data_IF_575523896797
#
_entry.id   IF_575523896797
#
_cell.length_a   1.000
_cell.length_b   1.000
_cell.length_c   1.000
_cell.angle_alpha   90.00
_cell.angle_beta   90.00
_cell.angle_gamma   90.00
#
_symmetry.space_group_name_H-M   'P 1'
#
loop_
_entity.id
_entity.type
_entity.pdbx_description
1 polymer ?
#
# COMPACT_ATOMS: atom_id res chain seq x y z
N UNK A 1 14.78 -15.85 -16.47
CA UNK A 1 15.08 -14.91 -15.23
C UNK A 1 14.94 -16.25 -13.97
N UNK A 2 16.24 -16.56 -13.85
CA UNK A 2 16.02 -17.56 -12.83
C UNK A 2 16.03 -16.76 -11.75
N UNK A 3 14.68 -17.01 -11.18
CA UNK A 3 15.28 -16.49 -9.33
C UNK A 3 16.05 -17.52 -8.39
N UNK A 4 17.09 -17.65 -8.35
CA UNK A 4 18.31 -17.60 -7.61
C UNK A 4 17.39 -18.07 -6.35
N UNK A 5 17.10 -19.20 -5.66
CA UNK A 5 16.81 -19.45 -4.60
C UNK A 5 18.02 -19.76 -3.71
N UNK A 6 18.25 -18.31 -2.93
CA UNK A 6 19.35 -17.84 -1.72
C UNK A 6 18.99 -18.94 -0.26
N UNK A 7 19.73 -20.28 -0.01
CA UNK A 7 19.46 -20.65 1.11
C UNK A 7 20.39 -19.89 2.17
N UNK A 8 20.10 -19.33 3.37
CA UNK A 8 20.72 -18.92 4.31
C UNK A 8 20.94 -19.91 5.80
N UNK A 9 21.40 -19.41 6.61
CA UNK A 9 21.52 -20.43 7.21
C UNK A 9 20.59 -19.66 8.76
N UNK A 10 19.86 -20.65 9.38
CA UNK A 10 18.76 -20.06 10.40
C UNK A 10 18.97 -19.41 11.31
N UNK A 11 19.85 -18.72 11.41
CA UNK A 11 20.17 -17.56 12.34
C UNK A 11 20.41 -16.19 11.61
N UNK A 12 20.12 -16.48 10.59
CA UNK A 12 20.17 -15.12 9.41
C UNK A 12 18.62 -14.82 9.91
N UNK A 13 17.62 -15.86 9.87
CA UNK A 13 16.36 -15.27 9.47
C UNK A 13 15.82 -14.90 10.83
N UNK A 14 16.58 -15.03 12.10
CA UNK A 14 16.59 -14.32 13.28
C UNK A 14 17.38 -12.96 13.50
N UNK A 15 17.83 -12.64 12.23
CA UNK A 15 19.23 -11.15 12.23
C UNK A 15 18.60 -10.21 11.95
N UNK A 16 18.82 -8.80 12.77
CA UNK A 16 17.59 -7.55 12.61
C UNK A 16 18.21 -7.05 10.98
N UNK A 17 19.26 -7.33 10.60
CA UNK A 17 19.26 -7.50 8.66
C UNK A 17 18.05 -8.20 7.80
N UNK A 18 17.63 -9.28 8.42
CA UNK A 18 16.42 -10.05 7.89
C UNK A 18 15.36 -8.88 7.91
N UNK A 19 15.11 -8.79 9.22
CA UNK A 19 13.71 -8.30 9.31
C UNK A 19 13.76 -6.38 8.77
N UNK A 20 14.91 -5.75 8.73
CA UNK A 20 14.88 -4.86 8.02
C UNK A 20 14.62 -4.85 6.60
N UNK A 21 15.35 -6.04 6.01
CA UNK A 21 15.30 -6.54 4.09
C UNK A 21 13.89 -6.43 4.55
N UNK A 22 12.79 -7.21 5.33
CA UNK A 22 11.29 -7.82 5.23
C UNK A 22 10.81 -6.52 5.03
N UNK A 23 10.96 -4.95 5.91
CA UNK A 23 10.33 -4.02 6.18
C UNK A 23 10.87 -3.23 5.43
N UNK A 24 11.85 -3.35 4.40
CA UNK A 24 11.69 -2.62 2.89
C UNK A 24 11.22 -3.27 2.19
N UNK A 25 10.56 -4.42 2.23
CA UNK A 25 9.66 -5.12 0.61
C UNK A 25 11.38 -5.50 0.00
N UNK A 26 12.57 -5.96 0.34
CA UNK A 26 13.71 -6.60 -0.37
C UNK A 26 13.21 -7.85 -0.14
N UNK A 27 12.73 -8.45 0.95
CA UNK A 27 12.46 -10.02 0.89
C UNK A 27 10.79 -10.54 1.57
N UNK A 28 9.84 -11.34 1.42
CA UNK A 28 9.02 -12.01 1.98
C UNK A 28 9.42 -13.16 3.06
N UNK A 29 9.03 -13.18 3.91
CA UNK A 29 9.01 -13.88 4.91
C UNK A 29 7.79 -15.23 4.90
N UNK A 30 7.91 -16.38 4.81
CA UNK A 30 7.28 -17.57 4.71
C UNK A 30 7.12 -18.55 5.51
N UNK A 31 6.07 -18.30 6.64
CA UNK A 31 6.50 -19.43 7.73
C UNK A 31 4.79 -19.27 8.50
N UNK A 32 4.62 -20.43 9.51
CA UNK A 32 3.42 -20.63 10.54
C UNK A 32 2.94 -19.57 10.43
N UNK A 33 1.81 -19.15 11.30
CA UNK A 33 1.57 -17.80 11.63
C UNK A 33 1.66 -17.50 13.07
N UNK A 34 1.57 -18.52 14.07
CA UNK A 34 1.89 -18.51 15.26
C UNK A 34 3.69 -17.99 14.98
N UNK A 35 4.38 -18.91 14.57
CA UNK A 35 5.82 -18.44 14.68
C UNK A 35 6.56 -16.87 14.02
N UNK A 36 5.68 -16.54 12.65
CA UNK A 36 6.12 -15.75 12.07
C UNK A 36 5.39 -14.48 13.08
N UNK A 37 4.55 -14.50 13.75
CA UNK A 37 3.40 -13.42 14.42
C UNK A 37 4.84 -13.06 15.66
N UNK A 38 5.18 -14.27 16.47
CA UNK A 38 5.94 -13.84 17.74
C UNK A 38 7.69 -13.50 17.03
N UNK A 39 8.30 -13.40 16.22
CA UNK A 39 9.38 -13.41 15.37
C UNK A 39 8.78 -11.95 15.32
N UNK A 40 7.78 -11.71 14.53
CA UNK A 40 7.63 -10.20 14.34
C UNK A 40 7.58 -9.16 15.33
N UNK A 41 6.73 -9.42 16.30
CA UNK A 41 6.84 -8.78 17.59
C UNK A 41 8.00 -8.23 17.96
N UNK A 42 8.72 -9.26 18.60
CA UNK A 42 10.55 -9.05 19.25
C UNK A 42 11.17 -7.63 18.05
N UNK A 43 10.63 -8.10 16.78
CA UNK A 43 10.75 -6.80 16.16
C UNK A 43 10.88 -5.75 15.80
N UNK A 44 9.29 -5.29 16.23
CA UNK A 44 8.74 -4.38 16.02
C UNK A 44 8.70 -3.14 17.49
N UNK A 45 8.74 -1.74 16.97
CA UNK A 45 8.78 -0.89 18.35
C UNK A 45 7.49 -1.03 18.72
N UNK A 46 7.24 -0.68 19.86
CA UNK A 46 6.77 -0.57 20.94
C UNK A 46 5.74 0.81 20.50
N UNK A 47 4.88 1.01 20.69
CA UNK A 47 3.74 2.53 20.30
C UNK A 47 4.31 3.26 19.30
N UNK A 48 5.19 2.79 18.17
CA UNK A 48 5.42 3.00 16.74
C UNK A 48 4.22 2.13 16.40
N UNK A 49 4.00 3.20 14.58
CA UNK A 49 3.41 1.88 13.30
C UNK A 49 4.13 0.06 13.27
N UNK A 50 3.17 -0.41 13.04
CA UNK A 50 3.37 -2.05 12.74
C UNK A 50 4.20 -1.86 11.40
N UNK A 51 5.34 -2.38 11.41
CA UNK A 51 5.87 -2.43 9.89
C UNK A 51 5.87 -3.70 9.48
N UNK A 52 4.93 -5.10 9.87
CA UNK A 52 5.16 -6.15 9.48
C UNK A 52 3.46 -6.85 9.40
N UNK A 53 3.02 -7.24 8.33
CA UNK A 53 1.88 -7.82 7.82
C UNK A 53 1.68 -8.58 7.16
N UNK A 54 0.61 -9.13 7.64
CA UNK A 54 0.76 -10.86 6.99
C UNK A 54 -0.05 -10.82 5.41
N UNK A 55 0.78 -10.90 4.57
CA UNK A 55 -0.15 -10.83 3.09
C UNK A 55 -1.08 -11.77 3.47
N UNK A 56 -2.06 -11.87 1.84
CA UNK A 56 -3.63 -12.78 1.93
C UNK A 56 -3.45 -13.82 1.93
N UNK A 57 -4.38 -15.02 2.44
CA UNK A 57 -4.42 -16.12 2.11
C UNK A 57 -2.67 -17.17 2.74
N UNK A 58 -3.50 -17.85 3.57
CA UNK A 58 -2.94 -19.05 4.08
C UNK A 58 -2.63 -20.24 2.51
N UNK A 59 -1.37 -19.90 2.30
CA UNK A 59 -0.79 -21.16 1.04
C UNK A 59 -0.98 -23.05 1.91
N UNK A 60 -0.93 -23.01 3.13
CA UNK A 60 -1.80 -24.38 3.47
C UNK A 60 -2.01 -24.32 5.00
N UNK A 61 -2.83 -25.02 5.30
CA UNK A 61 -4.04 -25.05 6.04
C UNK A 61 -2.77 -26.16 7.29
N UNK A 62 -2.37 -25.49 8.50
CA UNK A 62 -1.73 -26.21 9.16
C UNK A 62 -2.61 -26.71 10.53
N UNK A 63 -2.65 -27.71 11.27
CA UNK A 63 -3.53 -27.98 12.30
C UNK A 63 -2.62 -28.20 13.48
N UNK A 64 -2.29 -27.47 14.51
CA UNK A 64 -1.55 -27.37 15.80
C UNK A 64 -2.36 -28.95 16.45
N UNK A 65 -1.97 -30.00 16.32
CA UNK A 65 -2.54 -31.18 17.07
C UNK A 65 -1.94 -31.47 18.82
N UNK A 66 -1.90 -32.14 19.47
CA UNK A 66 -0.98 -32.58 20.74
C UNK A 66 -1.15 -34.37 20.02
N UNK A 67 0.26 -34.59 20.03
CA UNK A 67 0.31 -36.17 19.22
C UNK A 67 0.31 -37.14 20.58
N UNK A 68 -0.55 -37.95 20.48
CA UNK A 68 -0.31 -38.54 21.12
C UNK A 68 -0.32 -40.44 20.93
N UNK A 69 0.43 -41.31 21.96
CA UNK A 69 1.05 -42.92 21.43
C UNK A 69 -0.38 -43.38 21.42
N UNK A 70 -0.17 -44.32 20.15
CA UNK A 70 -1.39 -45.33 19.57
C UNK A 70 -1.95 -45.97 20.84
N UNK A 71 -3.07 -45.53 20.75
CA UNK A 71 -3.73 -46.33 22.28
C UNK A 71 -3.64 -46.05 23.44
N UNK A 72 -2.98 -44.64 23.55
CA UNK A 72 -3.84 -43.86 24.97
C UNK A 72 -4.84 -43.99 25.84
N UNK A 73 -5.17 -44.43 26.93
CA UNK A 73 -6.10 -44.34 27.39
C UNK A 73 -6.66 -42.76 27.50
N UNK A 74 -5.66 -41.91 27.46
CA UNK A 74 -5.63 -40.49 27.79
C UNK A 74 -6.82 -39.53 27.01
N UNK A 75 -6.35 -40.09 25.60
CA UNK A 75 -6.58 -39.23 24.37
C UNK A 75 -8.07 -39.16 24.06
N UNK A 76 -8.97 -39.65 24.45
CA UNK A 76 -10.17 -39.42 24.45
C UNK A 76 -11.04 -38.40 25.20
N UNK A 77 -10.02 -38.41 26.69
CA UNK A 77 -10.86 -37.19 27.78
C UNK A 77 -10.29 -36.05 27.47
N UNK A 78 -8.89 -36.28 27.08
CA UNK A 78 -8.14 -35.32 26.07
C UNK A 78 -8.98 -34.40 25.30
N UNK A 79 -9.31 -35.05 24.53
CA UNK A 79 -10.11 -34.37 23.05
C UNK A 79 -11.14 -34.06 23.27
N UNK A 80 -12.16 -34.76 24.45
CA UNK A 80 -13.07 -33.80 24.68
C UNK A 80 -13.03 -33.06 25.52
N UNK A 81 -11.89 -33.05 25.98
CA UNK A 81 -11.85 -31.18 27.55
C UNK A 81 -11.27 -30.20 26.31
N UNK A 82 -10.76 -30.67 25.03
CA UNK A 82 -10.24 -29.66 23.79
C UNK A 82 -11.17 -29.16 23.70
N UNK A 83 -12.72 -30.11 22.87
CA UNK A 83 -13.55 -29.18 22.40
C UNK A 83 -14.57 -28.23 23.19
N UNK A 84 -14.80 -29.01 24.37
CA UNK A 84 -15.36 -28.16 25.57
C UNK A 84 -14.74 -27.20 25.87
N UNK A 85 -13.27 -26.62 25.77
CA UNK A 85 -12.24 -25.07 25.93
C UNK A 85 -13.01 -24.36 24.22
N UNK A 86 -12.75 -25.23 23.48
CA UNK A 86 -12.84 -24.22 22.16
C UNK A 86 -14.62 -23.96 22.00
N UNK A 87 -15.76 -24.34 23.06
CA UNK A 87 -17.04 -24.51 22.44
C UNK A 87 -17.29 -23.14 23.43
N UNK A 88 -16.35 -23.40 24.94
CA UNK A 88 -16.69 -21.89 25.75
C UNK A 88 -15.73 -20.86 25.38
N UNK A 89 -15.08 -21.02 24.02
CA UNK A 89 -14.18 -19.17 23.67
C UNK A 89 -13.00 -19.59 24.37
N UNK A 90 -12.66 -20.31 25.63
CA UNK A 90 -11.37 -20.31 26.46
C UNK A 90 -9.85 -20.13 25.65
N UNK A 91 -10.08 -20.91 24.42
CA UNK A 91 -8.77 -20.81 23.34
C UNK A 91 -8.66 -19.48 23.39
N UNK A 92 -10.00 -19.02 22.77
CA UNK A 92 -10.10 -17.84 21.74
C UNK A 92 -9.34 -16.60 23.10
N UNK A 93 -10.02 -16.68 24.03
CA UNK A 93 -9.41 -15.64 25.19
C UNK A 93 -7.95 -15.73 25.11
N UNK A 94 -7.68 -17.27 25.99
CA UNK A 94 -5.99 -17.31 26.01
C UNK A 94 -5.10 -16.94 24.81
N UNK A 95 -5.44 -17.16 23.37
CA UNK A 95 -4.65 -16.73 22.05
C UNK A 95 -4.90 -14.87 22.38
N UNK A 96 -5.78 -14.20 22.71
CA UNK A 96 -5.84 -13.06 22.47
C UNK A 96 -5.36 -12.19 23.95
N UNK A 97 -4.53 -12.93 24.39
CA UNK A 97 -3.87 -12.31 25.72
C UNK A 97 -2.22 -12.50 25.08
N UNK A 98 -1.96 -13.79 24.37
CA UNK A 98 -0.13 -14.46 24.32
C UNK A 98 -0.18 -13.18 22.75
N UNK A 99 -0.74 -13.27 21.21
CA UNK A 99 -1.35 -12.57 20.47
C UNK A 99 -1.49 -11.18 20.65
N UNK A 100 -0.99 -10.58 21.29
CA UNK A 100 -1.33 -8.90 21.48
C UNK A 100 0.05 -8.11 20.86
N UNK A 101 -0.80 -7.57 20.06
CA UNK A 101 0.49 -6.66 19.27
C UNK A 101 0.88 -5.27 19.94
N UNK A 102 2.17 -5.66 20.29
CA UNK A 102 2.57 -3.91 21.06
C UNK A 102 2.96 -2.79 20.22
N UNK A 103 2.68 -2.65 18.83
CA UNK A 103 2.67 -1.71 18.04
C UNK A 103 1.17 -1.58 18.12
N UNK A 104 1.61 0.16 17.37
CA UNK A 104 0.25 0.99 17.06
C UNK A 104 -0.60 0.09 15.54
N UNK A 105 -1.59 -0.82 15.86
CA UNK A 105 -1.94 -1.54 14.40
C UNK A 105 -2.59 -0.50 13.54
N UNK A 106 -2.34 0.37 12.82
CA UNK A 106 -2.73 1.70 11.84
C UNK A 106 -3.66 0.85 10.49
N UNK A 107 -3.67 -0.66 10.58
CA UNK A 107 -4.34 -1.06 9.38
C UNK A 107 -4.64 -2.77 10.11
N UNK A 108 -5.73 -2.53 9.79
CA UNK A 108 -6.60 -3.66 9.65
C UNK A 108 -7.94 -3.43 10.34
N UNK A 109 -8.14 -2.87 11.13
CA UNK A 109 -9.68 -2.83 11.72
C UNK A 109 -10.09 -1.77 11.49
N UNK A 110 -10.17 -1.30 9.94
CA UNK A 110 -11.03 0.13 9.73
C UNK A 110 -11.17 -0.62 8.17
N UNK A 111 -11.50 -1.57 7.63
CA UNK A 111 -12.04 -1.78 6.44
C UNK A 111 -13.45 -1.73 6.02
N UNK A 112 -13.80 -0.85 7.17
CA UNK A 112 -15.34 -0.67 6.51
C UNK A 112 -15.72 1.29 6.58
N UNK A 113 -15.10 1.80 7.10
CA UNK A 113 -15.63 3.20 7.75
C UNK A 113 -14.60 4.34 7.58
N UNK A 114 -13.43 4.51 6.80
CA UNK A 114 -12.70 5.36 6.68
C UNK A 114 -13.00 5.29 4.91
N UNK A 115 -13.77 6.92 4.34
CA UNK A 115 -13.64 7.22 3.21
C UNK A 115 -12.93 7.54 2.42
N UNK A 116 -12.46 6.87 1.30
CA UNK A 116 -10.71 7.69 0.82
C UNK A 116 -10.87 9.23 0.49
N UNK A 117 -10.31 9.54 1.53
CA UNK A 117 -9.79 10.78 1.37
C UNK A 117 -9.11 11.24 0.56
N UNK A 118 -9.12 11.95 -0.33
CA UNK A 118 -8.59 11.70 -1.63
C UNK A 118 -7.43 12.99 -1.58
N UNK A 119 -6.20 11.95 -1.67
CA UNK A 119 -4.85 13.16 -1.04
C UNK A 119 -4.51 14.37 -2.41
N UNK A 120 -4.21 15.17 -1.40
CA UNK A 120 -3.79 16.51 -3.00
C UNK A 120 -2.87 16.23 -3.43
N UNK A 121 -2.23 14.97 -3.37
CA UNK A 121 -0.85 14.61 -3.98
C UNK A 121 -1.62 13.72 -5.20
N UNK A 122 -2.79 12.89 -5.57
CA UNK A 122 -2.79 12.58 -6.26
C UNK A 122 -3.44 13.50 -7.36
N UNK A 123 -4.21 14.43 -6.83
CA UNK A 123 -4.69 15.78 -8.02
C UNK A 123 -3.37 16.31 -8.32
N UNK A 124 -2.32 16.93 -8.15
CA UNK A 124 -1.02 17.40 -8.14
C UNK A 124 -0.86 17.08 -9.86
N UNK A 125 -1.09 15.78 -10.42
CA UNK A 125 -0.88 16.05 -11.60
C UNK A 125 -1.53 16.53 -12.89
N UNK A 126 -3.26 17.06 -12.08
CA UNK A 126 -4.14 17.92 -12.73
C UNK A 126 -3.56 19.16 -12.76
N UNK A 127 -3.18 19.68 -11.69
CA UNK A 127 -2.78 21.39 -11.47
C UNK A 127 -1.49 21.45 -12.79
N UNK A 128 -0.64 20.12 -12.29
CA UNK A 128 0.48 20.69 -13.49
C UNK A 128 -0.25 20.80 -14.85
N UNK A 129 -0.93 20.50 -15.61
CA UNK A 129 -1.13 20.18 -16.08
C UNK A 129 -1.92 21.44 -16.94
N UNK A 130 -2.85 22.03 -15.91
CA UNK A 130 -3.43 23.12 -15.99
C UNK A 130 -2.85 24.65 -16.37
N UNK A 131 -1.55 24.23 -15.29
CA UNK A 131 -0.99 25.51 -15.06
C UNK A 131 -0.33 25.48 -16.67
N UNK A 132 0.36 24.13 -17.02
CA UNK A 132 1.64 24.58 -18.02
C UNK A 132 -0.11 25.10 -19.74
N UNK A 133 -0.86 24.53 -19.61
CA UNK A 133 -2.12 24.86 -20.20
C UNK A 133 -2.44 26.32 -20.58
N UNK A 134 -2.73 26.91 -19.10
CA UNK A 134 -3.24 28.18 -19.39
C UNK A 134 -1.11 29.10 -20.10
N UNK A 135 -0.72 28.49 -19.53
CA UNK A 135 0.92 29.91 -19.73
C UNK A 135 0.68 29.71 -21.24
N UNK A 136 1.13 28.15 -21.76
CA UNK A 136 0.81 28.12 -23.03
C UNK A 136 -0.10 29.06 -24.20
N UNK A 137 -1.22 28.33 -23.42
CA UNK A 137 -2.18 29.63 -24.40
C UNK A 137 -1.83 31.55 -23.83
N UNK A 138 -1.53 31.63 -22.96
CA UNK A 138 -1.19 32.79 -22.50
C UNK A 138 -0.14 33.69 -23.47
N UNK A 139 0.85 32.37 -23.61
CA UNK A 139 2.28 32.97 -24.34
C UNK A 139 1.71 33.13 -25.97
N UNK A 140 0.91 32.24 -26.58
CA UNK A 140 0.73 32.05 -27.67
C UNK A 140 -0.39 33.37 -27.77
N UNK A 141 -1.46 34.14 -27.33
CA UNK A 141 -1.95 35.45 -26.98
C UNK A 141 -1.33 36.42 -27.20
N UNK A 142 0.05 36.21 -26.67
CA UNK A 142 0.74 37.58 -26.32
C UNK A 142 1.69 37.65 -27.84
N UNK A 143 2.07 36.53 -28.06
CA UNK A 143 2.87 36.36 -29.67
C UNK A 143 1.98 36.46 -30.71
N UNK A 144 0.67 36.56 -30.68
CA UNK A 144 -0.27 36.74 -31.85
C UNK A 144 -0.58 38.55 -32.06
N UNK A 145 -0.61 39.26 -30.39
CA UNK A 145 -0.97 40.42 -30.66
C UNK A 145 0.47 41.35 -30.69
N UNK A 146 1.65 40.62 -30.50
CA UNK A 146 3.33 40.99 -30.61
C UNK A 146 2.84 41.26 -32.42
N UNK A 147 2.88 40.24 -33.12
CA UNK A 147 2.35 39.76 -34.38
C UNK A 147 1.90 40.67 -35.13
N UNK A 148 0.47 40.77 -34.87
CA UNK A 148 -0.55 41.97 -34.60
C UNK A 148 -0.19 43.17 -35.13
N UNK A 149 0.44 43.56 -34.16
CA UNK A 149 0.98 44.99 -33.78
C UNK A 149 2.32 45.35 -34.67
N UNK A 150 3.37 44.21 -34.60
CA UNK A 150 4.33 44.42 -35.74
C UNK A 150 3.89 44.47 -37.17
N UNK A 151 2.97 43.56 -37.46
CA UNK A 151 2.47 43.89 -39.21
C UNK A 151 1.46 45.03 -38.84
N UNK A 152 0.93 45.87 -38.14
CA UNK A 152 -0.16 47.09 -38.25
C UNK A 152 0.93 48.07 -38.51
N UNK A 153 2.40 48.06 -37.64
CA UNK A 153 3.22 49.25 -37.86
C UNK A 153 3.98 49.05 -39.00
N UNK A 154 4.48 47.82 -39.83
CA UNK A 154 4.96 47.67 -41.35
C UNK A 154 3.65 47.80 -41.91
N UNK A 155 2.61 47.53 -41.62
CA UNK A 155 1.86 48.39 -42.67
C UNK A 155 1.55 49.79 -42.59
N UNK A 156 2.57 50.34 -42.59
CA UNK A 156 2.69 51.94 -43.53
C UNK A 156 3.45 51.84 -44.52
N UNK A 157 2.97 50.56 -45.09
CA UNK A 157 3.81 50.11 -46.59
C UNK A 157 2.57 49.19 -47.11
N UNK A 158 1.52 48.20 -47.23
CA UNK A 158 1.16 47.57 -48.37
C UNK A 158 1.36 46.00 -47.40
N UNK A 159 0.09 45.47 -46.54
CA UNK A 159 -0.66 44.68 -47.10
C UNK A 159 -2.18 44.68 -45.82
N UNK A 160 -3.31 45.59 -46.34
CA UNK A 160 -4.21 45.65 -46.37
C UNK A 160 -5.16 45.02 -47.16
N UNK A 161 -5.23 43.45 -46.87
CA UNK A 161 -6.40 42.93 -47.71
C UNK A 161 -7.00 41.61 -47.95
N UNK A 162 -6.93 40.43 -46.48
CA UNK A 162 -7.11 39.31 -46.46
C UNK A 162 -7.69 39.12 -45.20
N UNK A 163 -7.41 39.87 -44.31
CA UNK A 163 -8.20 39.04 -42.65
C UNK A 163 -9.37 40.01 -42.10
N UNK A 164 -9.88 40.94 -42.76
CA UNK A 164 -10.51 41.67 -42.12
C UNK A 164 -12.01 41.49 -42.13
N UNK A 165 -12.45 39.79 -43.44
CA UNK A 165 -13.57 39.81 -43.48
C UNK A 165 -14.45 38.17 -42.55
N UNK A 166 -13.64 38.31 -41.33
CA UNK A 166 -14.15 37.48 -40.33
C UNK A 166 -14.88 37.55 -39.26
N UNK A 167 -15.07 39.09 -39.55
CA UNK A 167 -15.79 39.48 -38.18
C UNK A 167 -16.98 40.82 -38.25
N UNK A 168 -17.47 40.02 -39.64
CA UNK A 168 -18.82 40.96 -39.61
C UNK A 168 -19.41 40.21 -40.15
N UNK A 169 -19.77 39.00 -39.63
CA UNK A 169 -21.34 38.44 -39.86
C UNK A 169 -22.25 38.50 -39.40
N UNK A 170 -22.57 39.39 -38.62
CA UNK A 170 -23.96 40.29 -37.86
C UNK A 170 -25.22 40.21 -39.06
N UNK A 171 -25.90 38.95 -39.34
CA UNK A 171 -27.39 39.69 -39.80
C UNK A 171 -28.15 38.14 -38.55
#
# INVERSE_FOLDING_TARGET
>A
MSERLEAFEGAFLESREFFDGVASGRWAYVDTLSSAFGRSLDHEPEGKRCRFYKSRQSVAGGLDAWPFPRNSPVHARISYSLKWLRSYGLLEHIKSRFYVRRCLATYGLRRGQEGKKMNLVMTQSCFYVLIVGCGTGAVCLILEVLLAHFSCVSSGGAVMGWWLRACSGQV
#
